data_IF_132510867169
#
_entry.id   IF_132510867169
#
_cell.length_a   1.000
_cell.length_b   1.000
_cell.length_c   1.000
_cell.angle_alpha   90.00
_cell.angle_beta   90.00
_cell.angle_gamma   90.00
#
_symmetry.space_group_name_H-M   'P 1'
#
loop_
_entity.id
_entity.type
_entity.pdbx_description
1 polymer ?
#
# COMPACT_ATOMS: atom_id res chain seq x y z
N UNK A 1 26.01 -26.05 -16.75
CA UNK A 1 25.15 -25.74 -15.55
C UNK A 1 25.00 -24.10 -15.67
N UNK A 2 24.02 -23.78 -15.49
CA UNK A 2 23.43 -22.91 -16.11
C UNK A 2 23.58 -21.50 -14.49
N UNK A 3 24.23 -20.00 -14.94
CA UNK A 3 23.99 -19.32 -14.17
C UNK A 3 22.75 -18.28 -13.58
N UNK A 4 22.03 -17.90 -12.96
CA UNK A 4 21.57 -16.63 -13.11
C UNK A 4 21.86 -15.27 -14.09
N UNK A 5 21.23 -14.60 -14.52
CA UNK A 5 21.33 -13.70 -15.46
C UNK A 5 21.11 -11.78 -14.53
N UNK A 6 20.95 -12.29 -13.85
CA UNK A 6 20.66 -11.47 -12.91
C UNK A 6 21.93 -10.88 -11.54
N UNK A 7 22.01 -12.41 -10.65
CA UNK A 7 22.69 -12.68 -9.37
C UNK A 7 23.82 -13.41 -9.43
N UNK A 8 24.62 -13.99 -10.58
CA UNK A 8 25.38 -14.88 -11.10
C UNK A 8 25.40 -16.03 -10.33
N UNK A 9 24.07 -16.66 -9.40
CA UNK A 9 24.27 -17.48 -8.62
C UNK A 9 23.77 -18.77 -9.55
N UNK A 10 24.57 -20.23 -9.30
CA UNK A 10 24.09 -21.60 -9.79
C UNK A 10 22.69 -21.75 -9.92
N UNK A 11 21.99 -21.99 -11.16
CA UNK A 11 20.95 -22.81 -11.12
C UNK A 11 20.27 -24.14 -11.17
N UNK A 12 19.72 -24.92 -10.41
CA UNK A 12 19.63 -26.41 -10.68
C UNK A 12 19.17 -26.02 -11.85
N UNK A 13 19.35 -27.42 -12.76
CA UNK A 13 19.20 -28.20 -14.25
C UNK A 13 17.74 -28.04 -14.46
N UNK A 14 17.09 -27.60 -13.63
CA UNK A 14 15.16 -27.83 -13.97
C UNK A 14 14.43 -26.32 -13.20
N UNK A 15 15.50 -25.41 -12.42
CA UNK A 15 14.97 -24.51 -11.66
C UNK A 15 13.97 -22.64 -12.86
N UNK A 16 12.75 -23.21 -13.11
CA UNK A 16 12.33 -22.05 -13.25
C UNK A 16 12.24 -20.88 -13.17
N UNK A 17 13.55 -20.76 -11.83
CA UNK A 17 13.57 -18.95 -10.73
C UNK A 17 14.36 -19.49 -10.13
N UNK A 18 15.00 -18.03 -10.15
CA UNK A 18 16.40 -18.22 -9.23
C UNK A 18 16.22 -17.84 -7.75
N UNK A 19 16.23 -18.89 -6.77
CA UNK A 19 15.87 -19.16 -5.81
C UNK A 19 16.59 -18.39 -4.59
N UNK A 20 17.20 -17.22 -4.97
CA UNK A 20 17.96 -16.33 -3.91
C UNK A 20 17.28 -15.10 -4.90
N UNK A 21 17.16 -14.23 -6.33
CA UNK A 21 16.71 -13.10 -6.35
C UNK A 21 15.29 -13.01 -7.08
N UNK A 22 14.44 -14.21 -6.73
CA UNK A 22 13.43 -14.33 -8.06
C UNK A 22 13.23 -14.57 -9.40
N UNK A 23 14.08 -14.12 -10.19
CA UNK A 23 14.53 -13.79 -11.29
C UNK A 23 14.03 -15.05 -12.16
N UNK A 24 13.31 -15.19 -13.41
CA UNK A 24 12.89 -16.34 -14.13
C UNK A 24 14.21 -16.68 -15.23
N UNK A 25 14.26 -17.99 -14.76
CA UNK A 25 15.31 -18.45 -15.41
C UNK A 25 15.06 -18.64 -17.46
N UNK A 26 15.56 -18.16 -17.58
CA UNK A 26 15.07 -18.23 -19.28
C UNK A 26 16.44 -19.50 -19.77
N UNK A 27 15.57 -20.65 -19.64
CA UNK A 27 15.85 -21.75 -20.68
C UNK A 27 16.08 -21.78 -21.87
N UNK A 28 17.33 -21.51 -22.44
CA UNK A 28 17.92 -21.66 -23.83
C UNK A 28 18.32 -23.14 -23.99
N UNK A 29 16.86 -23.64 -24.64
CA UNK A 29 16.46 -25.27 -24.90
C UNK A 29 18.08 -25.54 -26.38
N UNK A 30 18.74 -26.04 -26.35
CA UNK A 30 19.73 -27.03 -26.84
C UNK A 30 18.53 -27.54 -27.93
N UNK A 31 19.08 -26.77 -29.68
CA UNK A 31 19.04 -27.82 -30.29
C UNK A 31 17.40 -28.21 -30.45
N UNK A 32 16.69 -27.66 -31.79
CA UNK A 32 15.73 -27.74 -32.82
C UNK A 32 16.18 -27.70 -33.90
N UNK A 33 16.51 -29.04 -34.90
CA UNK A 33 16.90 -29.10 -35.81
C UNK A 33 16.41 -28.21 -37.03
N UNK A 34 16.99 -27.52 -38.09
CA UNK A 34 16.60 -26.54 -39.20
C UNK A 34 16.21 -27.63 -40.49
N UNK A 35 14.54 -28.10 -39.93
CA UNK A 35 13.97 -28.73 -41.25
C UNK A 35 13.21 -27.66 -42.20
N UNK A 36 12.90 -27.95 -43.37
CA UNK A 36 12.09 -27.37 -44.57
C UNK A 36 11.52 -26.30 -44.19
N UNK A 37 11.26 -25.05 -45.03
CA UNK A 37 10.53 -23.75 -45.41
C UNK A 37 9.46 -24.78 -46.09
N UNK A 38 8.24 -24.13 -45.70
CA UNK A 38 7.25 -24.09 -46.84
C UNK A 38 7.09 -23.05 -47.23
N UNK A 39 6.57 -22.59 -48.60
CA UNK A 39 6.59 -21.47 -49.41
C UNK A 39 4.87 -20.86 -49.23
N UNK A 40 5.19 -19.78 -49.10
CA UNK A 40 3.97 -18.58 -48.91
C UNK A 40 2.89 -19.07 -49.60
N UNK A 41 1.42 -19.66 -49.57
CA UNK A 41 0.60 -19.42 -50.29
C UNK A 41 -0.31 -18.40 -49.92
N UNK A 42 -0.56 -17.42 -50.91
CA UNK A 42 -1.20 -16.05 -50.81
C UNK A 42 -2.69 -16.44 -50.13
N UNK A 43 -2.91 -16.32 -49.20
CA UNK A 43 -4.41 -16.45 -48.41
C UNK A 43 -5.14 -15.48 -49.00
N UNK A 44 -6.25 -15.20 -49.50
CA UNK A 44 -7.32 -14.23 -49.59
C UNK A 44 -7.89 -13.54 -48.55
N UNK A 45 -7.89 -12.60 -48.68
CA UNK A 45 -8.64 -11.63 -48.11
C UNK A 45 -10.29 -11.55 -47.23
N UNK A 46 -10.22 -12.25 -46.39
CA UNK A 46 -11.94 -12.25 -46.22
C UNK A 46 -12.67 -10.27 -45.74
N UNK A 47 -13.57 -10.47 -46.30
CA UNK A 47 -14.46 -9.39 -46.10
C UNK A 47 -15.04 -8.95 -44.30
N UNK A 48 -15.19 -8.03 -43.85
CA UNK A 48 -15.89 -7.67 -42.64
C UNK A 48 -16.84 -7.55 -43.01
N UNK A 49 -17.85 -8.03 -42.37
CA UNK A 49 -19.33 -8.12 -42.73
C UNK A 49 -20.25 -9.01 -41.47
N UNK A 50 -19.20 -9.38 -39.95
CA UNK A 50 -20.16 -10.10 -39.16
C UNK A 50 -19.54 -9.36 -37.26
N UNK A 51 -19.26 -8.70 -37.32
CA UNK A 51 -18.82 -8.32 -35.81
C UNK A 51 -20.29 -7.44 -34.46
N UNK A 52 -21.28 -7.65 -35.17
CA UNK A 52 -22.13 -6.93 -34.66
C UNK A 52 -23.18 -8.00 -33.75
N UNK A 53 -23.03 -9.18 -33.84
CA UNK A 53 -24.43 -10.01 -32.99
C UNK A 53 -23.49 -10.81 -32.17
N UNK A 54 -22.26 -10.63 -31.42
CA UNK A 54 -21.57 -11.46 -30.67
C UNK A 54 -21.42 -10.95 -29.37
N UNK A 55 -21.77 -9.34 -29.13
CA UNK A 55 -21.57 -8.36 -28.19
C UNK A 55 -22.39 -8.81 -27.02
N UNK A 56 -24.05 -8.63 -28.18
CA UNK A 56 -25.76 -8.51 -26.76
C UNK A 56 -25.46 -10.03 -26.42
N UNK A 57 -24.64 -10.91 -26.99
CA UNK A 57 -24.41 -12.07 -25.96
C UNK A 57 -23.94 -12.44 -24.70
N UNK A 58 -22.52 -11.65 -24.71
CA UNK A 58 -22.03 -11.63 -24.11
C UNK A 58 -22.70 -10.99 -22.48
N UNK A 59 -23.46 -9.85 -23.25
CA UNK A 59 -23.60 -8.96 -21.79
C UNK A 59 -25.04 -9.77 -21.07
N UNK A 60 -25.12 -10.41 -21.86
CA UNK A 60 -27.07 -11.07 -21.41
C UNK A 60 -26.43 -12.07 -20.37
N UNK A 61 -24.83 -12.94 -20.41
CA UNK A 61 -24.75 -13.74 -19.96
C UNK A 61 -23.99 -13.21 -18.25
N UNK A 62 -23.84 -12.08 -18.25
CA UNK A 62 -22.98 -11.26 -17.36
C UNK A 62 -24.13 -10.81 -16.36
N UNK A 63 -25.14 -10.30 -16.75
CA UNK A 63 -26.21 -9.81 -16.06
C UNK A 63 -27.25 -10.87 -15.43
N UNK A 64 -26.81 -12.24 -15.82
CA UNK A 64 -27.48 -13.66 -15.18
C UNK A 64 -26.95 -14.16 -14.21
N UNK A 65 -25.08 -14.27 -14.85
CA UNK A 65 -24.54 -14.60 -13.31
C UNK A 65 -24.34 -13.81 -12.08
N UNK A 66 -24.89 -12.54 -12.31
CA UNK A 66 -24.45 -11.29 -11.23
C UNK A 66 -26.42 -11.78 -10.28
N UNK A 67 -27.28 -11.77 -11.27
CA UNK A 67 -28.66 -12.02 -10.37
C UNK A 67 -28.81 -13.43 -9.70
N UNK A 68 -27.87 -14.44 -10.17
CA UNK A 68 -28.03 -15.67 -9.28
C UNK A 68 -26.87 -15.84 -8.22
N UNK A 69 -25.98 -15.02 -8.34
CA UNK A 69 -24.92 -15.13 -7.57
C UNK A 69 -25.33 -14.08 -6.49
N UNK A 70 -26.14 -12.92 -6.50
CA UNK A 70 -26.65 -11.96 -5.55
C UNK A 70 -27.43 -12.57 -4.51
N UNK A 71 -28.29 -13.96 -4.68
CA UNK A 71 -28.87 -14.43 -3.38
C UNK A 71 -28.14 -15.07 -2.85
N UNK A 72 -26.93 -15.77 -2.86
CA UNK A 72 -26.53 -16.69 -2.10
C UNK A 72 -25.60 -15.65 -0.55
N UNK A 73 -25.26 -14.70 -0.98
CA UNK A 73 -24.24 -14.12 0.20
C UNK A 73 -25.91 -12.93 0.93
N UNK A 74 -26.41 -13.51 1.81
CA UNK A 74 -26.65 -13.22 3.15
C UNK A 74 -26.74 -11.69 4.14
N UNK A 75 -26.03 -10.46 2.59
CA UNK A 75 -25.26 -9.32 3.22
C UNK A 75 -26.69 -8.27 3.73
N UNK A 76 -27.84 -8.93 3.67
CA UNK A 76 -28.97 -8.26 4.66
C UNK A 76 -29.69 -8.52 5.83
N UNK A 77 -28.77 -9.00 6.65
CA UNK A 77 -28.90 -9.58 8.42
C UNK A 77 -28.73 -8.41 9.14
N UNK A 78 -29.55 -7.46 9.29
CA UNK A 78 -30.01 -6.76 10.19
C UNK A 78 -29.13 -7.13 12.15
N UNK A 79 -27.93 -6.87 12.31
CA UNK A 79 -27.93 -7.26 14.12
C UNK A 79 -28.61 -6.18 14.46
N UNK A 80 -29.81 -6.66 15.44
CA UNK A 80 -30.41 -6.23 16.16
C UNK A 80 -29.71 -6.43 17.41
N UNK A 81 -28.86 -5.05 18.09
CA UNK A 81 -28.30 -5.08 19.19
C UNK A 81 -29.83 -4.56 20.64
N UNK A 82 -30.04 -5.66 21.04
CA UNK A 82 -30.23 -5.51 22.38
C UNK A 82 -29.50 -5.23 23.29
N UNK A 83 -29.20 -3.68 23.74
CA UNK A 83 -28.50 -2.91 24.87
C UNK A 83 -29.14 -3.80 26.40
N UNK A 84 -29.02 -4.33 26.93
CA UNK A 84 -29.19 -4.65 28.40
C UNK A 84 -28.95 -3.18 28.97
N UNK A 85 -30.05 -2.42 29.20
CA UNK A 85 -30.74 -1.22 30.54
C UNK A 85 -30.38 -1.99 31.88
N UNK A 86 -28.69 -1.53 32.27
CA UNK A 86 -28.31 -2.17 33.32
C UNK A 86 -28.56 -0.80 34.42
N UNK A 87 -29.67 -0.53 34.56
CA UNK A 87 -29.87 1.08 36.11
C UNK A 87 -29.07 0.71 37.43
N UNK A 88 -28.48 1.99 37.29
CA UNK A 88 -27.72 1.96 38.82
C UNK A 88 -29.12 2.18 39.53
N UNK A 89 -29.33 1.90 40.80
CA UNK A 89 -29.79 2.41 41.82
C UNK A 89 -28.79 2.65 42.69
N UNK A 90 -28.35 3.78 43.27
CA UNK A 90 -28.50 4.23 44.59
C UNK A 90 -29.23 4.59 45.57
N UNK A 91 -29.42 3.95 47.20
CA UNK A 91 -30.16 4.40 47.78
C UNK A 91 -31.43 3.70 48.50
N UNK A 92 -30.94 2.67 49.38
CA UNK A 92 -32.20 3.30 51.01
C UNK A 92 -32.38 1.80 51.70
N UNK A 93 -31.94 1.48 52.84
CA UNK A 93 -32.51 1.63 53.99
C UNK A 93 -32.94 0.27 54.80
N UNK A 94 -32.14 0.10 55.87
CA UNK A 94 -32.73 -0.70 56.87
C UNK A 94 -33.45 -2.38 56.89
N UNK A 95 -33.33 -3.32 57.53
CA UNK A 95 -32.97 -3.38 58.74
C UNK A 95 -32.56 -4.96 59.63
N UNK A 96 -32.15 -5.40 60.33
CA UNK A 96 -31.37 -5.99 60.78
C UNK A 96 -31.69 -7.45 61.33
N UNK A 97 -31.10 -8.49 61.56
CA UNK A 97 -31.58 -9.24 62.89
C UNK A 97 -29.81 -9.84 63.53
N UNK A 98 -29.79 -9.95 64.89
CA UNK A 98 -29.15 -10.31 65.97
C UNK A 98 -28.30 -11.49 65.61
N UNK A 99 -26.98 -11.80 66.26
CA UNK A 99 -27.14 -13.53 66.01
C UNK A 99 -25.50 -13.33 66.46
N UNK A 100 -24.90 -13.88 66.91
CA UNK A 100 -23.65 -14.09 67.65
C UNK A 100 -22.02 -14.48 66.46
N UNK A 101 -20.74 -13.50 67.49
CA UNK A 101 -19.80 -13.57 67.32
C UNK A 101 -18.97 -14.86 67.09
N UNK A 102 -17.42 -15.26 66.80
CA UNK A 102 -16.73 -15.25 65.71
C UNK A 102 -15.78 -16.52 65.83
N UNK A 103 -15.68 -16.76 64.36
CA UNK A 103 -14.71 -17.66 64.71
C UNK A 103 -13.54 -17.28 63.09
N UNK A 104 -12.55 -16.52 63.57
CA UNK A 104 -11.42 -15.74 62.45
C UNK A 104 -10.77 -17.28 61.73
N UNK A 105 -10.99 -17.52 61.10
CA UNK A 105 -10.11 -18.36 59.74
C UNK A 105 -9.82 -17.52 58.74
N UNK A 106 -8.05 -17.49 59.33
CA UNK A 106 -7.11 -16.91 58.29
C UNK A 106 -7.57 -17.87 57.30
N UNK A 107 -7.64 -16.38 55.76
CA UNK A 107 -7.26 -17.16 54.65
C UNK A 107 -6.44 -15.74 53.94
N UNK A 108 -5.23 -16.75 53.65
CA UNK A 108 -3.76 -16.09 52.71
C UNK A 108 -5.09 -15.73 51.15
N UNK A 109 -4.70 -14.70 50.78
CA UNK A 109 -4.87 -14.15 49.19
C UNK A 109 -3.60 -14.62 48.43
N UNK A 110 -3.37 -15.63 47.98
CA UNK A 110 -2.53 -16.54 46.77
C UNK A 110 -2.03 -15.13 45.91
N UNK A 111 -0.70 -15.04 45.77
CA UNK A 111 -0.20 -13.73 45.00
C UNK A 111 -0.10 -14.54 43.77
N UNK A 112 -1.55 -14.67 42.76
CA UNK A 112 -1.52 -14.63 41.31
C UNK A 112 -1.23 -13.26 40.61
N UNK A 113 0.58 -13.56 40.17
CA UNK A 113 0.85 -12.16 39.43
C UNK A 113 0.45 -12.57 38.18
N UNK A 114 -0.09 -11.59 38.20
CA UNK A 114 -0.69 -11.13 36.75
C UNK A 114 0.91 -10.74 35.56
N UNK A 115 1.20 -11.05 34.44
CA UNK A 115 2.48 -10.43 33.97
C UNK A 115 2.62 -9.24 33.39
N UNK A 116 1.28 -8.23 33.47
CA UNK A 116 1.04 -7.24 32.81
C UNK A 116 1.08 -5.62 33.60
N UNK A 117 2.40 -5.59 34.23
CA UNK A 117 2.94 -4.48 34.67
C UNK A 117 4.17 -4.40 34.80
N UNK A 118 5.02 -4.05 33.38
CA UNK A 118 5.91 -3.59 33.12
C UNK A 118 6.30 -2.55 34.09
N UNK A 119 7.00 -2.73 35.24
CA UNK A 119 7.46 -1.88 36.75
C UNK A 119 8.17 -0.78 35.94
N UNK A 120 7.31 0.37 36.17
CA UNK A 120 8.35 1.20 36.19
C UNK A 120 9.04 1.54 37.41
N UNK A 121 10.31 1.75 37.65
CA UNK A 121 11.16 1.90 38.66
C UNK A 121 10.16 2.99 39.61
N UNK A 122 9.49 3.12 40.78
CA UNK A 122 10.14 4.14 41.30
C UNK A 122 10.81 4.94 41.67
N UNK A 123 11.01 6.04 40.91
CA UNK A 123 12.53 6.69 41.35
C UNK A 123 13.38 7.64 40.47
N UNK A 124 12.68 7.07 38.60
CA UNK A 124 13.38 8.36 37.74
C UNK A 124 12.49 9.39 37.72
N UNK A 125 12.58 10.65 37.83
CA UNK A 125 12.07 11.92 37.19
C UNK A 125 11.48 11.56 35.92
N UNK A 126 10.86 12.02 35.03
CA UNK A 126 10.43 11.80 34.12
C UNK A 126 11.01 12.65 33.08
N UNK A 127 11.84 11.41 32.23
CA UNK A 127 12.74 12.25 31.28
C UNK A 127 12.15 12.97 30.44
N UNK A 128 12.65 14.30 30.44
CA UNK A 128 12.23 15.17 29.62
C UNK A 128 12.36 14.99 28.22
N UNK A 129 11.14 14.52 27.14
CA UNK A 129 11.48 14.22 25.80
C UNK A 129 12.65 14.98 25.39
N UNK A 130 13.68 14.20 24.48
CA UNK A 130 15.17 15.01 24.12
C UNK A 130 14.42 16.04 23.18
N UNK A 131 14.97 17.09 23.21
CA UNK A 131 13.99 18.41 22.01
C UNK A 131 14.73 18.06 20.40
N UNK A 132 16.15 17.60 20.52
CA UNK A 132 16.30 17.53 19.15
C UNK A 132 15.84 16.58 18.49
N UNK A 133 14.86 15.65 19.32
CA UNK A 133 14.00 14.36 18.46
C UNK A 133 12.94 14.73 18.01
N UNK A 134 12.18 15.88 18.83
CA UNK A 134 10.95 16.53 18.73
C UNK A 134 10.90 17.39 17.76
N UNK A 135 12.42 18.00 17.54
CA UNK A 135 12.19 18.88 16.75
C UNK A 135 12.55 18.39 15.36
N UNK A 136 12.88 17.12 15.37
CA UNK A 136 12.89 16.42 13.67
C UNK A 136 12.01 15.94 13.62
N UNK A 137 11.03 15.21 14.61
CA UNK A 137 9.64 14.81 14.11
C UNK A 137 8.43 15.55 13.82
N UNK A 138 9.28 16.72 14.32
CA UNK A 138 8.22 18.08 13.88
C UNK A 138 8.66 18.06 12.36
N UNK A 139 9.39 18.07 11.69
CA UNK A 139 10.47 18.07 10.60
C UNK A 139 10.24 17.10 9.62
N UNK A 140 9.51 16.11 10.12
CA UNK A 140 8.85 15.01 9.43
C UNK A 140 7.69 14.60 9.33
N UNK A 141 6.88 15.72 10.29
CA UNK A 141 5.11 15.58 10.25
C UNK A 141 5.29 17.03 8.92
N UNK A 142 5.79 17.47 8.70
CA UNK A 142 6.12 18.74 7.71
C UNK A 142 6.29 17.88 6.55
N UNK A 143 7.25 16.60 6.20
CA UNK A 143 7.24 15.95 5.01
C UNK A 143 6.49 14.90 4.57
N UNK A 144 5.81 14.54 5.78
CA UNK A 144 4.49 13.51 5.45
C UNK A 144 3.64 14.25 4.94
N UNK A 145 3.39 15.87 5.71
CA UNK A 145 1.98 16.36 5.10
C UNK A 145 1.91 16.86 3.45
N UNK A 146 3.33 17.45 3.09
CA UNK A 146 3.76 17.59 2.17
C UNK A 146 3.35 16.64 1.10
N UNK A 147 3.99 15.28 1.34
CA UNK A 147 3.97 13.88 0.53
C UNK A 147 2.54 13.25 0.18
N UNK A 148 1.70 13.51 1.70
CA UNK A 148 -0.25 12.83 1.93
C UNK A 148 -0.57 14.73 0.50
N UNK A 149 0.11 15.63 0.39
CA UNK A 149 -0.46 16.69 0.05
C UNK A 149 -0.81 16.36 -1.93
N UNK A 150 0.70 15.70 -2.30
CA UNK A 150 1.24 15.56 -3.54
C UNK A 150 0.28 13.86 -4.04
N UNK A 151 -0.13 13.41 -3.30
CA UNK A 151 -0.85 12.02 -3.20
C UNK A 151 -0.91 11.54 -4.53
N UNK A 152 -0.37 10.48 -4.56
CA UNK A 152 0.68 9.68 -5.15
C UNK A 152 -0.87 8.32 -6.05
N UNK A 153 -1.56 8.75 -6.11
CA UNK A 153 -2.69 7.92 -7.43
C UNK A 153 -1.40 8.02 -8.63
N UNK A 154 -1.17 6.56 -8.88
CA UNK A 154 -0.68 6.05 -10.52
C UNK A 154 -1.77 6.64 -11.21
N UNK A 155 -3.01 6.69 -11.04
CA UNK A 155 -4.50 6.56 -12.10
C UNK A 155 -4.44 8.15 -12.88
N UNK A 156 -3.51 9.25 -12.09
CA UNK A 156 -3.83 10.16 -12.99
C UNK A 156 -3.39 10.11 -13.82
N UNK A 157 -2.07 9.65 -14.09
CA UNK A 157 -0.67 9.19 -15.01
C UNK A 157 -0.86 7.76 -16.21
N UNK A 158 -2.11 7.41 -15.52
CA UNK A 158 -2.69 6.23 -16.48
C UNK A 158 -3.60 6.84 -17.43
N UNK A 159 -4.32 7.55 -16.90
CA UNK A 159 -5.78 8.26 -17.41
C UNK A 159 -5.50 9.15 -18.13
N UNK A 160 -4.29 9.60 -18.16
CA UNK A 160 -3.82 10.58 -19.23
C UNK A 160 -2.95 9.78 -20.24
N UNK A 161 -2.38 9.42 -19.79
CA UNK A 161 -2.05 8.09 -20.91
C UNK A 161 -3.16 7.24 -21.41
N UNK A 162 -4.04 6.73 -20.91
CA UNK A 162 -5.54 6.06 -22.09
C UNK A 162 -6.35 7.01 -22.59
N UNK A 163 -6.19 8.52 -21.78
CA UNK A 163 -6.32 9.67 -23.10
C UNK A 163 -6.08 9.51 -24.25
N UNK A 164 -4.58 9.92 -23.86
CA UNK A 164 -3.66 10.20 -24.77
C UNK A 164 -4.03 8.89 -26.14
N UNK A 165 -4.11 7.59 -26.04
CA UNK A 165 -4.06 6.62 -26.77
C UNK A 165 -5.36 6.52 -27.25
N UNK A 166 -7.02 7.00 -26.06
CA UNK A 166 -7.87 7.12 -26.66
C UNK A 166 -8.26 8.22 -27.98
N UNK A 167 -7.56 8.89 -28.24
CA UNK A 167 -7.47 10.29 -28.84
C UNK A 167 -6.82 9.77 -30.25
N UNK A 168 -6.04 8.98 -30.33
CA UNK A 168 -5.97 8.24 -31.63
C UNK A 168 -6.90 8.08 -32.69
N UNK A 169 -8.01 7.75 -32.56
CA UNK A 169 -9.14 7.77 -33.69
C UNK A 169 -9.60 9.02 -34.30
N UNK A 170 -9.51 10.10 -33.55
CA UNK A 170 -10.30 11.34 -34.31
C UNK A 170 -9.24 12.78 -34.43
N UNK A 171 -8.22 12.66 -33.56
CA UNK A 171 -7.75 13.67 -33.91
C UNK A 171 -6.15 14.08 -34.62
N UNK A 172 -6.05 15.40 -35.43
CA UNK A 172 -5.15 15.82 -36.16
C UNK A 172 -4.09 15.43 -35.60
N UNK A 173 -2.98 14.72 -36.01
CA UNK A 173 -1.34 14.57 -35.75
C UNK A 173 -0.33 15.66 -34.88
N UNK A 174 -1.00 16.65 -35.26
CA UNK A 174 -0.23 18.10 -34.31
C UNK A 174 -1.20 18.35 -33.23
N UNK A 175 -2.04 18.16 -32.91
CA UNK A 175 -2.93 18.34 -31.58
C UNK A 175 -2.85 17.20 -30.96
N UNK A 176 -2.00 16.01 -31.02
CA UNK A 176 -2.23 14.91 -30.20
C UNK A 176 -0.17 15.16 -30.03
N UNK A 177 0.77 15.77 -30.76
CA UNK A 177 1.95 15.92 -30.50
C UNK A 177 2.09 17.16 -29.42
N UNK A 178 0.99 17.98 -29.28
CA UNK A 178 1.00 19.14 -28.38
C UNK A 178 0.23 18.87 -27.28
N UNK A 179 -0.51 18.09 -27.19
CA UNK A 179 -1.22 17.06 -25.91
C UNK A 179 -0.16 16.46 -25.13
N UNK A 180 0.23 15.49 -26.11
CA UNK A 180 1.86 14.68 -25.19
C UNK A 180 2.92 15.32 -24.49
N UNK A 181 3.47 16.56 -25.42
CA UNK A 181 4.45 17.33 -24.65
C UNK A 181 3.59 18.23 -23.51
N UNK A 182 2.47 18.26 -23.63
CA UNK A 182 1.96 19.12 -22.01
C UNK A 182 1.81 18.01 -21.54
N UNK A 183 1.06 17.01 -21.44
CA UNK A 183 1.85 15.83 -20.53
C UNK A 183 2.76 15.06 -20.07
N UNK A 184 4.11 15.49 -21.16
CA UNK A 184 5.48 14.94 -20.60
C UNK A 184 5.89 16.16 -20.02
N UNK A 185 5.72 17.10 -19.86
CA UNK A 185 5.61 18.87 -19.30
C UNK A 185 5.55 18.64 -17.64
N UNK A 186 4.06 18.80 -17.42
CA UNK A 186 3.24 18.53 -16.40
C UNK A 186 3.72 17.26 -15.79
N UNK A 187 3.78 15.92 -15.72
CA UNK A 187 4.51 15.38 -15.33
C UNK A 187 5.92 14.72 -15.20
N UNK A 188 6.78 15.43 -15.35
CA UNK A 188 8.02 15.99 -15.27
C UNK A 188 7.91 16.89 -14.14
N UNK A 189 7.05 18.20 -13.82
CA UNK A 189 7.22 18.65 -12.45
C UNK A 189 6.91 18.18 -11.99
N UNK A 190 5.65 17.25 -11.65
CA UNK A 190 5.23 16.47 -10.48
C UNK A 190 6.61 15.32 -10.26
N UNK A 191 7.21 14.75 -10.85
CA UNK A 191 8.34 14.35 -10.46
C UNK A 191 9.70 14.65 -9.83
N UNK A 192 10.00 16.32 -10.48
CA UNK A 192 10.38 17.26 -9.64
C UNK A 192 10.17 17.74 -8.25
N UNK A 193 8.34 17.76 -8.04
CA UNK A 193 8.37 18.36 -6.43
C UNK A 193 8.63 16.71 -5.83
N UNK A 194 8.25 15.66 -6.30
CA UNK A 194 8.86 14.18 -5.24
C UNK A 194 10.66 14.40 -4.97
N UNK A 195 11.24 14.68 -6.02
CA UNK A 195 12.89 15.13 -5.86
C UNK A 195 12.73 16.13 -4.65
N UNK A 196 12.36 17.30 -4.87
CA UNK A 196 12.11 17.94 -3.82
C UNK A 196 12.00 17.63 -2.27
N UNK A 197 10.93 17.27 -2.52
CA UNK A 197 10.44 16.51 -1.00
C UNK A 197 11.23 15.58 -0.60
N UNK A 198 12.16 14.62 -1.23
CA UNK A 198 13.38 14.13 -0.89
C UNK A 198 14.79 14.85 -0.27
N UNK A 199 15.08 15.74 -1.30
CA UNK A 199 16.04 16.36 -0.27
C UNK A 199 15.88 17.95 0.79
N UNK A 200 14.64 18.02 0.67
CA UNK A 200 14.22 18.60 1.93
C UNK A 200 13.89 17.76 2.95
N UNK A 201 13.89 16.40 3.08
CA UNK A 201 13.68 15.33 3.80
C UNK A 201 15.55 15.35 4.52
N UNK A 202 16.09 14.90 3.56
CA UNK A 202 17.48 15.17 3.59
C UNK A 202 18.00 16.08 4.20
N UNK A 203 17.82 17.29 4.08
CA UNK A 203 18.00 18.78 4.27
C UNK A 203 18.67 18.51 6.14
N UNK A 204 17.58 17.98 6.98
CA UNK A 204 18.14 17.61 8.16
C UNK A 204 18.08 16.41 8.62
N UNK A 205 19.38 16.11 9.61
CA UNK A 205 19.67 14.98 9.82
C UNK A 205 19.43 14.62 10.71
N UNK A 206 18.55 13.18 11.13
CA UNK A 206 18.12 12.18 12.15
C UNK A 206 19.08 12.28 13.34
N UNK A 207 18.81 12.44 14.64
CA UNK A 207 19.38 12.15 15.74
C UNK A 207 19.45 10.44 15.84
N UNK A 208 20.04 9.97 16.73
CA UNK A 208 20.61 8.79 16.39
C UNK A 208 19.02 7.92 16.96
N UNK A 209 18.42 8.24 17.80
CA UNK A 209 17.25 7.71 18.22
C UNK A 209 16.14 7.40 17.20
N UNK A 210 16.28 8.36 16.30
CA UNK A 210 15.43 8.00 15.46
C UNK A 210 15.82 7.47 14.25
N UNK A 211 17.38 6.73 14.43
CA UNK A 211 17.95 6.07 12.60
C UNK A 211 16.47 5.16 12.49
N UNK A 212 16.35 4.27 12.89
CA UNK A 212 15.21 3.07 12.25
C UNK A 212 14.38 3.64 11.56
N UNK A 213 13.59 4.80 12.73
CA UNK A 213 12.42 5.25 11.69
C UNK A 213 12.70 5.85 10.44
N UNK A 214 13.72 7.11 10.32
CA UNK A 214 14.22 7.42 9.36
C UNK A 214 14.92 6.76 8.09
N UNK A 215 15.57 5.53 8.33
CA UNK A 215 15.77 4.61 7.41
C UNK A 215 14.77 3.80 6.88
N UNK A 216 13.51 3.30 7.35
CA UNK A 216 12.42 2.72 7.09
C UNK A 216 11.82 4.06 6.02
N UNK A 217 11.22 5.18 6.39
CA UNK A 217 10.88 6.53 5.77
C UNK A 217 11.57 7.21 4.70
N UNK A 218 13.11 6.69 4.90
CA UNK A 218 14.45 7.31 3.60
C UNK A 218 13.57 6.87 2.44
N UNK A 219 14.10 5.06 3.09
CA UNK A 219 13.54 3.97 2.28
C UNK A 219 12.22 4.26 1.18
N UNK A 220 10.80 4.40 2.30
CA UNK A 220 9.39 4.48 1.30
C UNK A 220 9.73 5.74 0.51
N UNK A 221 10.18 6.90 0.52
CA UNK A 221 9.99 8.28 0.12
C UNK A 221 11.25 8.22 -1.25
N UNK A 222 12.50 7.23 -0.99
CA UNK A 222 13.13 6.88 -2.33
C UNK A 222 12.52 5.92 -3.26
N UNK A 223 12.23 4.97 -3.03
CA UNK A 223 10.75 4.20 -3.50
C UNK A 223 9.95 4.52 -4.55
N UNK A 224 9.19 5.99 -3.77
CA UNK A 224 8.42 6.79 -4.79
C UNK A 224 8.73 7.81 -5.91
N UNK A 225 10.33 8.23 -5.47
CA UNK A 225 11.23 9.01 -6.61
C UNK A 225 11.20 8.14 -7.57
N UNK A 226 11.88 6.91 -7.21
CA UNK A 226 12.17 5.67 -8.69
C UNK A 226 10.77 5.34 -9.06
N UNK A 227 9.71 5.41 -8.24
CA UNK A 227 8.74 4.78 -9.44
C UNK A 227 7.98 6.06 -10.33
N UNK A 228 8.15 7.07 -9.70
CA UNK A 228 7.91 8.46 -10.80
C UNK A 228 8.42 8.85 -11.95
N UNK A 229 10.37 7.91 -11.67
CA UNK A 229 11.30 8.32 -12.90
C UNK A 229 10.78 6.98 -13.74
N UNK A 230 10.17 5.65 -13.41
CA UNK A 230 10.23 4.87 -14.17
C UNK A 230 8.75 5.21 -14.95
N UNK A 231 7.56 5.65 -14.27
CA UNK A 231 6.63 6.31 -15.15
C UNK A 231 6.80 7.34 -16.16
N UNK A 232 7.75 8.13 -16.12
CA UNK A 232 7.79 8.81 -16.91
C UNK A 232 8.52 8.63 -17.75
N UNK A 233 9.94 7.57 -17.87
CA UNK A 233 10.12 6.50 -18.64
C UNK A 233 9.38 6.19 -19.67
N UNK A 234 8.17 5.05 -18.94
CA UNK A 234 7.56 4.48 -19.39
C UNK A 234 6.16 5.19 -20.18
N UNK A 235 5.92 6.14 -20.23
CA UNK A 235 4.57 7.21 -20.50
C UNK A 235 5.78 7.49 -22.12
N UNK A 236 7.21 8.40 -22.07
CA UNK A 236 7.47 8.92 -22.63
C UNK A 236 7.77 7.76 -24.13
N UNK A 237 7.82 5.94 -23.52
CA UNK A 237 8.08 4.74 -23.98
C UNK A 237 7.35 4.25 -24.39
N UNK A 238 5.84 4.93 -24.45
CA UNK A 238 4.35 4.48 -24.34
C UNK A 238 4.24 3.02 -24.12
N UNK A 239 5.17 2.55 -23.28
CA UNK A 239 5.01 1.15 -22.39
C UNK A 239 3.96 1.66 -21.27
N UNK A 240 2.59 1.01 -21.51
CA UNK A 240 1.43 0.40 -20.89
C UNK A 240 1.38 -0.20 -20.22
N UNK A 241 2.42 -1.42 -20.48
CA UNK A 241 2.26 -2.62 -19.89
C UNK A 241 3.39 -2.52 -18.40
N UNK A 242 4.02 -1.94 -18.89
CA UNK A 242 5.24 -1.17 -17.36
C UNK A 242 4.08 -0.73 -16.66
N UNK A 243 3.57 0.29 -16.73
CA UNK A 243 2.89 1.11 -16.06
C UNK A 243 1.59 0.39 -15.53
N UNK A 244 0.68 -0.36 -15.63
CA UNK A 244 0.13 -0.99 -15.20
C UNK A 244 0.51 -2.10 -14.19
N UNK A 245 1.97 -2.65 -14.47
CA UNK A 245 2.66 -3.60 -13.53
C UNK A 245 3.09 -2.89 -12.18
N UNK A 246 3.19 -1.51 -12.76
CA UNK A 246 3.87 -0.95 -11.61
C UNK A 246 2.43 -0.26 -10.27
N UNK A 247 1.55 0.11 -10.68
CA UNK A 247 0.14 -0.10 -10.03
C UNK A 247 -0.21 -0.86 -9.39
N UNK A 248 -0.01 -2.43 -9.98
CA UNK A 248 -0.73 -3.41 -8.88
C UNK A 248 0.54 -4.21 -8.18
N UNK A 249 1.85 -3.90 -7.95
CA UNK A 249 3.32 -4.38 -7.50
C UNK A 249 3.96 -3.60 -7.13
N UNK A 250 3.86 -2.35 -7.25
CA UNK A 250 5.01 -1.47 -6.93
C UNK A 250 4.07 -0.50 -5.32
N UNK A 251 3.34 -0.03 -5.91
CA UNK A 251 2.10 0.65 -4.83
C UNK A 251 2.69 0.00 -3.17
N UNK A 252 2.52 -1.28 -3.35
CA UNK A 252 2.17 -2.16 -2.09
C UNK A 252 3.58 -2.28 -1.21
N UNK A 253 4.41 -2.38 -2.28
CA UNK A 253 6.24 -2.31 -1.42
C UNK A 253 6.34 -1.27 -0.79
N UNK A 254 5.56 0.05 -1.08
CA UNK A 254 5.79 1.26 -0.90
C UNK A 254 4.55 1.39 0.61
N UNK A 255 3.89 1.18 0.22
CA UNK A 255 2.87 1.30 1.41
C UNK A 255 3.52 0.10 2.65
N UNK A 256 4.57 -1.09 2.29
CA UNK A 256 4.78 -1.71 3.54
C UNK A 256 5.80 -1.31 4.00
N UNK A 257 6.50 -0.51 3.59
CA UNK A 257 7.28 0.69 4.08
C UNK A 257 7.37 1.82 4.84
N UNK A 258 5.46 1.92 4.41
CA UNK A 258 5.40 3.69 5.35
C UNK A 258 4.30 2.92 6.75
N UNK A 259 3.95 1.49 6.34
CA UNK A 259 3.41 1.20 7.62
C UNK A 259 4.74 0.66 8.58
N UNK A 260 5.69 -0.07 7.79
CA UNK A 260 6.43 0.32 8.71
C UNK A 260 7.23 1.10 9.43
N UNK A 261 7.08 2.26 8.98
CA UNK A 261 8.01 3.21 9.49
C UNK A 261 6.83 4.47 10.54
N UNK A 262 5.56 3.86 10.10
CA UNK A 262 4.70 4.31 11.63
C UNK A 262 4.36 3.39 12.52
N UNK A 263 4.53 2.21 12.53
CA UNK A 263 5.12 1.15 13.67
C UNK A 263 6.56 2.04 14.38
N UNK A 264 7.78 1.80 13.30
CA UNK A 264 8.64 2.51 14.11
C UNK A 264 8.48 3.73 14.75
N UNK A 265 7.77 4.40 14.38
CA UNK A 265 7.13 5.86 14.99
C UNK A 265 6.38 5.84 16.33
N UNK A 266 5.76 4.81 16.23
CA UNK A 266 4.62 4.58 17.32
C UNK A 266 5.90 3.74 18.48
N UNK A 267 7.15 2.70 18.31
CA UNK A 267 7.65 2.56 18.84
C UNK A 267 8.34 3.63 19.46
N UNK A 268 9.19 4.28 18.97
CA UNK A 268 9.77 5.84 19.03
C UNK A 268 8.86 6.57 20.14
N UNK A 269 8.01 6.87 20.10
CA UNK A 269 6.76 7.86 20.88
C UNK A 269 6.65 6.92 22.16
N UNK A 270 6.55 5.55 22.24
CA UNK A 270 6.69 5.24 23.68
C UNK A 270 8.34 5.27 24.44
N UNK A 271 9.30 5.12 23.62
CA UNK A 271 10.28 5.07 24.41
C UNK A 271 10.82 6.13 24.41
N UNK A 272 10.38 7.44 24.40
CA UNK A 272 10.45 8.69 24.26
C UNK A 272 9.51 9.11 25.56
N UNK A 273 8.45 8.25 26.07
CA UNK A 273 7.40 8.56 27.28
C UNK A 273 6.38 9.60 26.28
N UNK A 274 6.40 10.09 25.08
CA UNK A 274 5.23 11.01 24.03
C UNK A 274 3.91 10.42 23.66
N UNK A 275 3.15 11.10 23.30
CA UNK A 275 1.66 10.18 22.47
C UNK A 275 2.55 10.37 20.91
N UNK A 276 2.48 9.38 20.23
CA UNK A 276 2.18 9.35 18.65
C UNK A 276 1.91 10.57 18.03
N UNK A 277 3.12 11.42 17.72
CA UNK A 277 2.69 12.86 17.59
C UNK A 277 1.49 12.91 16.30
N UNK A 278 1.92 12.11 14.67
CA UNK A 278 0.96 12.18 14.07
C UNK A 278 0.92 10.72 13.55
N UNK A 279 0.43 10.25 12.19
CA UNK A 279 0.66 8.69 11.58
C UNK A 279 1.34 9.15 10.30
N UNK A 280 1.92 7.93 9.66
CA UNK A 280 2.13 7.87 8.55
C UNK A 280 1.43 6.99 7.71
N UNK A 281 0.62 7.63 6.94
CA UNK A 281 -0.37 6.47 6.13
C UNK A 281 0.10 5.96 5.03
N UNK A 282 -0.01 4.93 4.74
CA UNK A 282 -0.13 4.02 3.23
C UNK A 282 -1.07 4.56 2.23
N UNK A 283 -0.93 4.87 0.90
CA UNK A 283 -1.34 5.36 0.42
C UNK A 283 -2.79 4.60 0.40
N UNK A 284 -3.00 3.53 0.43
CA UNK A 284 -4.17 2.57 0.11
C UNK A 284 -5.06 2.83 1.42
N UNK A 285 -4.83 3.50 2.40
CA UNK A 285 -5.64 3.60 3.32
C UNK A 285 -6.61 4.79 3.30
N UNK A 286 -6.60 6.02 2.66
CA UNK A 286 -7.32 7.22 1.92
C UNK A 286 -8.31 6.94 0.85
N UNK A 287 -8.12 5.88 0.18
CA UNK A 287 -9.15 5.37 -0.89
C UNK A 287 -9.99 4.99 -0.34
N UNK A 288 -10.15 4.14 0.33
CA UNK A 288 -11.06 3.48 1.61
C UNK A 288 -12.67 4.58 2.37
N UNK A 289 -12.41 5.67 2.27
CA UNK A 289 -13.38 6.99 2.72
C UNK A 289 -13.38 7.92 1.64
N UNK A 290 -12.75 8.08 0.61
CA UNK A 290 -13.42 8.65 -0.16
C UNK A 290 -14.41 7.90 -1.63
N UNK A 291 -14.48 6.45 -1.61
CA UNK A 291 -15.60 5.74 -2.36
C UNK A 291 -17.12 5.98 -1.19
N UNK A 292 -17.52 7.30 -0.27
CA UNK A 292 -18.59 7.19 -0.32
C UNK A 292 -19.25 8.85 -0.56
N UNK A 293 -19.36 8.47 -2.07
CA UNK A 293 -19.83 9.93 -2.78
C UNK A 293 -19.30 10.05 -4.25
N UNK A 294 -19.45 9.29 -5.48
CA UNK A 294 -20.71 9.94 -6.21
C UNK A 294 -21.31 8.84 -6.68
#
# INVERSE_FOLDING_TARGET
MAYCSQCAEPLASEARFCHKCGAAAVATAPNATIIGAPLPVAAKKPKPVAKILGALVGLGILCALAYLGGRQAGWFGRAEVKTPSGANPLSATMQPPEGANPLRAEVQPNSGANPLRAEIEPGQPPKEPPKDVLDWLEHLRRIEMKRRAMRNDFSPALDMLRTALGMKTEIDLDEMDEKKKGLDENYHKYAQNWYDLLKEYASVRPPQQCATLAASYDTALRRYVEAMIRIQDSMRKEDISELMKMRGGEQGQVDSLLIEADENLRRLAREIGIRKPFAIQPDSSVDSMVGLGF
#
